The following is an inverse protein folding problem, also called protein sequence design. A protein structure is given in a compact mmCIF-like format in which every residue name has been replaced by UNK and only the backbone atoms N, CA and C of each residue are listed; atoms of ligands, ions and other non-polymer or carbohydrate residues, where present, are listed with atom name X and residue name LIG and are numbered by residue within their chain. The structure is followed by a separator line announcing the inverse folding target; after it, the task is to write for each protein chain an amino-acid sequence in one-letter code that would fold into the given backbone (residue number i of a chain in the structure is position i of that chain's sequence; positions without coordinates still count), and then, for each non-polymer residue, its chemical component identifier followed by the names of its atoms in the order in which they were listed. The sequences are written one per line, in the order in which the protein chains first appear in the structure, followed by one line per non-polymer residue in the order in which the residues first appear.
data_IF_693139748089
#
_entry.id   IF_693139748089
#
_cell.length_a   1.000
_cell.length_b   1.000
_cell.length_c   1.000
_cell.angle_alpha   90.00
_cell.angle_beta   90.00
_cell.angle_gamma   90.00
#
_symmetry.space_group_name_H-M   'P 1'
#
loop_
_entity.id
_entity.type
_entity.pdbx_description
1 polymer ?
#
# COMPACT_ATOMS: atom_id res chain seq x y z
N UNK A 1 -2.30 2.09 8.12
CA UNK A 1 -2.54 3.44 7.20
C UNK A 1 -3.66 3.10 5.93
N UNK A 2 -4.57 3.97 5.69
CA UNK A 2 -5.59 2.86 5.05
C UNK A 2 -5.07 3.59 3.26
N UNK A 3 -4.78 4.66 3.17
CA UNK A 3 -4.31 5.06 2.36
C UNK A 3 -2.81 5.93 2.61
N UNK A 4 -2.06 5.85 0.89
CA UNK A 4 -0.90 6.29 1.02
C UNK A 4 -0.65 7.26 -0.10
N UNK A 5 -0.53 8.44 -0.03
CA UNK A 5 -0.27 9.80 -1.12
C UNK A 5 1.30 9.85 -1.00
N UNK A 6 2.01 9.81 -2.05
CA UNK A 6 3.57 10.03 -2.42
C UNK A 6 3.54 10.92 -3.53
N UNK A 7 3.85 12.18 -3.32
CA UNK A 7 4.43 12.80 -3.94
C UNK A 7 5.94 13.07 -4.80
N UNK A 8 5.82 13.52 -5.40
CA UNK A 8 7.23 13.71 -6.33
C UNK A 8 7.70 14.77 -6.14
N UNK A 9 8.65 15.30 -5.37
CA UNK A 9 8.76 16.93 -5.72
C UNK A 9 9.83 17.24 -6.63
N UNK A 10 10.85 16.58 -7.17
CA UNK A 10 11.63 16.84 -8.57
C UNK A 10 11.92 15.37 -9.40
N UNK A 11 11.93 15.62 -10.45
CA UNK A 11 12.00 14.57 -11.27
C UNK A 11 13.42 14.07 -10.88
N UNK A 12 13.45 12.68 -11.08
CA UNK A 12 15.06 11.86 -11.26
C UNK A 12 15.32 11.00 -12.82
N UNK A 13 16.22 11.36 -13.88
CA UNK A 13 16.58 10.68 -14.92
C UNK A 13 16.11 9.11 -14.25
N UNK A 14 16.02 8.89 -15.80
CA UNK A 14 16.40 6.96 -15.32
C UNK A 14 18.05 6.44 -15.47
N UNK A 15 18.07 5.67 -14.60
CA UNK A 15 19.13 5.57 -13.96
C UNK A 15 20.11 4.47 -15.62
N UNK A 16 21.34 4.39 -15.44
CA UNK A 16 22.09 4.06 -16.61
C UNK A 16 22.20 2.41 -16.47
N UNK A 17 21.92 1.62 -15.54
CA UNK A 17 21.95 -0.19 -15.14
C UNK A 17 20.81 -0.67 -15.46
N UNK A 18 19.66 0.52 -15.88
CA UNK A 18 18.37 -0.30 -16.70
C UNK A 18 17.44 0.12 -15.70
N UNK A 19 15.91 -0.64 -15.90
CA UNK A 19 14.57 -0.37 -15.14
C UNK A 19 14.93 -0.70 -13.24
N UNK A 20 14.72 0.39 -12.65
CA UNK A 20 14.62 -0.17 -10.84
C UNK A 20 15.95 0.78 -10.74
N UNK A 21 16.47 1.61 -11.36
CA UNK A 21 17.98 2.33 -10.81
C UNK A 21 17.76 4.02 -11.17
N UNK A 22 16.49 4.58 -11.36
CA UNK A 22 16.30 5.84 -11.52
C UNK A 22 15.03 6.64 -10.46
N UNK A 23 15.33 5.96 -9.22
CA UNK A 23 14.73 5.95 -8.02
C UNK A 23 13.32 5.73 -8.10
N UNK A 24 12.74 4.88 -9.47
CA UNK A 24 11.34 4.30 -9.33
C UNK A 24 10.89 3.88 -7.01
N UNK A 25 9.43 4.46 -7.37
CA UNK A 25 9.05 3.45 -6.22
C UNK A 25 8.48 1.94 -7.13
N UNK A 26 8.76 1.41 -6.49
CA UNK A 26 8.50 -0.21 -6.95
C UNK A 26 7.95 -0.76 -5.90
N UNK A 27 6.10 -1.43 -7.03
CA UNK A 27 5.39 -1.83 -6.09
C UNK A 27 5.77 -3.97 -6.60
N UNK A 28 6.81 -4.47 -5.74
CA UNK A 28 7.00 -5.99 -6.37
C UNK A 28 5.66 -6.77 -6.85
N UNK A 29 5.07 -6.61 -5.65
CA UNK A 29 3.28 -7.79 -5.99
C UNK A 29 2.33 -7.23 -7.09
N UNK A 30 2.99 -5.69 -7.27
CA UNK A 30 1.35 -4.63 -7.98
C UNK A 30 1.11 -5.59 -9.34
N UNK A 31 -0.09 -6.00 -9.75
CA UNK A 31 -0.15 -6.49 -11.20
C UNK A 31 -0.53 -5.00 -11.89
N UNK A 32 0.00 -5.25 -13.17
CA UNK A 32 -0.07 -3.91 -14.10
C UNK A 32 -1.67 -4.05 -14.69
N UNK A 33 -2.21 -2.99 -14.19
CA UNK A 33 -3.22 -2.18 -14.65
C UNK A 33 -3.69 -1.35 -15.77
N UNK A 34 -4.01 -1.34 -16.41
CA UNK A 34 -4.18 -1.22 -18.26
C UNK A 34 -4.42 0.59 -17.94
N UNK A 35 -3.97 1.37 -16.88
CA UNK A 35 -4.22 2.71 -17.08
C UNK A 35 -3.22 3.24 -17.66
N UNK A 36 -1.52 2.64 -17.69
CA UNK A 36 -0.73 2.97 -19.12
C UNK A 36 -0.67 2.62 -20.34
N UNK A 37 -1.95 2.25 -20.67
CA UNK A 37 -1.62 1.57 -22.21
C UNK A 37 -1.13 0.52 -23.01
N UNK A 38 -0.57 -0.48 -21.81
CA UNK A 38 0.59 -1.62 -22.19
C UNK A 38 -0.82 -2.46 -21.93
N UNK A 39 -1.13 -3.02 -22.78
CA UNK A 39 -1.85 -4.04 -22.99
C UNK A 39 -2.28 -5.30 -22.16
N UNK A 40 -3.66 -5.08 -21.68
CA UNK A 40 -3.80 -6.87 -20.31
C UNK A 40 -3.66 -7.83 -21.59
N UNK A 41 -2.49 -8.58 -20.36
CA UNK A 41 -2.12 -9.97 -20.51
C UNK A 41 -3.29 -10.10 -20.07
N UNK A 42 -4.61 -10.21 -20.23
CA UNK A 42 -5.51 -11.05 -19.19
C UNK A 42 -5.18 -13.35 -18.49
N UNK A 43 -3.47 -13.33 -18.90
CA UNK A 43 -2.72 -13.90 -18.15
C UNK A 43 -2.81 -13.97 -16.51
N UNK A 44 -3.54 -14.84 -15.86
CA UNK A 44 -3.86 -14.46 -14.33
C UNK A 44 -2.47 -14.46 -13.96
N UNK A 45 -1.84 -13.75 -12.55
CA UNK A 45 -1.15 -13.58 -12.15
C UNK A 45 -0.01 -14.58 -12.13
N UNK A 46 1.43 -14.41 -12.15
CA UNK A 46 2.31 -15.39 -11.26
C UNK A 46 1.73 -15.63 -9.53
N UNK A 47 0.87 -15.99 -9.89
CA UNK A 47 -0.27 -16.30 -8.46
C UNK A 47 0.16 -17.41 -7.67
N UNK A 48 1.63 -17.55 -7.72
CA UNK A 48 2.03 -18.67 -6.16
C UNK A 48 2.76 -17.43 -5.83
N UNK A 49 2.23 -16.62 -5.02
CA UNK A 49 3.32 -16.07 -3.83
C UNK A 49 4.78 -15.81 -4.26
N UNK A 50 5.03 -14.54 -5.34
CA UNK A 50 6.24 -14.61 -5.88
C UNK A 50 6.74 -14.19 -4.10
N UNK A 51 7.82 -14.21 -3.60
CA UNK A 51 8.72 -14.07 -2.72
C UNK A 51 8.93 -12.95 -2.96
N UNK A 52 8.65 -11.77 -2.35
CA UNK A 52 9.15 -10.55 -2.41
C UNK A 52 10.70 -10.18 -2.73
N UNK A 53 10.96 -10.78 -1.89
CA UNK A 53 12.72 -11.38 -1.97
C UNK A 53 13.60 -11.86 -3.51
N UNK A 54 12.49 -12.61 -4.09
CA UNK A 54 12.95 -13.26 -5.42
C UNK A 54 12.14 -12.22 -6.67
N UNK A 55 11.49 -11.45 -6.23
CA UNK A 55 10.89 -10.28 -7.36
C UNK A 55 11.91 -9.53 -7.60
N UNK A 56 12.19 -9.32 -9.27
CA UNK A 56 12.93 -8.45 -10.16
C UNK A 56 12.47 -7.58 -10.23
N UNK A 57 13.09 -6.00 -10.46
CA UNK A 57 12.49 -4.69 -10.81
C UNK A 57 12.83 -4.34 -12.58
N UNK A 58 11.65 -4.29 -12.92
CA UNK A 58 11.55 -4.38 -14.35
C UNK A 58 11.08 -5.40 -15.17
N UNK A 59 10.51 -6.87 -14.34
CA UNK A 59 10.12 -7.77 -15.47
C UNK A 59 8.85 -8.20 -13.66
N UNK A 60 9.11 -7.85 -12.85
CA UNK A 60 8.13 -8.44 -11.58
C UNK A 60 7.31 -6.94 -11.23
N UNK A 61 6.15 -6.79 -10.80
CA UNK A 61 5.80 -5.71 -10.05
C UNK A 61 5.80 -4.33 -11.12
N UNK A 62 4.92 -3.52 -10.50
CA UNK A 62 5.09 -1.80 -11.37
C UNK A 62 5.95 -1.27 -10.97
N UNK A 63 6.95 -0.36 -11.37
CA UNK A 63 7.53 0.56 -11.31
C UNK A 63 7.08 1.64 -11.99
N UNK A 64 7.36 3.05 -10.64
CA UNK A 64 6.55 4.59 -10.92
C UNK A 64 7.91 5.29 -10.98
N UNK A 65 8.04 5.60 -12.02
CA UNK A 65 9.58 6.58 -12.14
C UNK A 65 8.69 8.14 -11.15
N UNK A 66 9.76 8.65 -10.48
CA UNK A 66 9.61 10.00 -9.92
C UNK A 66 9.60 11.07 -11.22
N UNK A 67 8.27 11.75 -11.03
CA UNK A 67 8.18 12.80 -11.72
C UNK A 67 8.00 14.42 -10.99
N UNK A 68 8.74 15.42 -10.93
CA UNK A 68 7.96 16.46 -10.46
C UNK A 68 6.28 16.96 -10.67
N UNK A 69 5.73 17.13 -9.56
CA UNK A 69 4.18 17.51 -9.59
C UNK A 69 3.86 16.01 -9.76
N UNK A 70 3.93 14.95 -10.06
CA UNK A 70 3.04 13.80 -9.93
C UNK A 70 3.17 13.39 -8.57
N UNK A 71 1.84 12.32 -8.70
CA UNK A 71 1.30 11.26 -6.67
C UNK A 71 1.37 10.04 -7.24
N UNK A 72 2.12 9.49 -6.53
CA UNK A 72 1.38 8.04 -6.55
C UNK A 72 0.28 7.75 -5.25
N UNK A 73 -0.71 7.21 -5.75
CA UNK A 73 -1.82 7.10 -4.71
C UNK A 73 -2.03 4.95 -4.79
N UNK A 74 -1.89 4.83 -3.24
CA UNK A 74 -2.39 3.23 -3.38
C UNK A 74 -2.97 3.07 -1.58
N UNK A 75 -3.73 2.47 -1.79
CA UNK A 75 -4.36 1.49 -1.25
C UNK A 75 -3.52 0.41 -0.16
N UNK A 76 -3.23 0.73 1.43
CA UNK A 76 -2.98 -0.57 2.63
C UNK A 76 -3.54 -1.86 2.59
N UNK A 77 -5.12 -1.58 1.95
CA UNK A 77 -5.79 -2.46 2.81
C UNK A 77 -7.33 -2.92 1.40
N UNK A 78 -7.58 -3.73 1.35
CA UNK A 78 -8.34 -4.40 0.46
C UNK A 78 -10.32 -3.74 0.79
N UNK A 79 -10.74 -3.85 -0.20
CA UNK A 79 -12.29 -2.86 0.43
C UNK A 79 -12.79 -4.08 1.13
N UNK A 80 -12.75 -5.28 1.42
CA UNK A 80 -12.84 -6.15 2.30
C UNK A 80 -12.04 -5.47 3.91
N UNK A 81 -11.26 -4.91 3.84
CA UNK A 81 -10.58 -4.29 5.26
C UNK A 81 -9.43 -5.22 5.43
N UNK A 82 -9.20 -5.87 5.01
CA UNK A 82 -7.96 -7.12 5.00
C UNK A 82 -6.35 -6.04 4.33
N UNK A 83 -5.44 -6.53 4.65
CA UNK A 83 -4.08 -5.84 4.04
C UNK A 83 -3.92 -6.68 3.16
N UNK A 84 -3.54 -5.13 2.26
CA UNK A 84 -3.23 -5.74 0.82
C UNK A 84 -2.26 -5.68 0.78
N UNK A 85 -1.42 -6.79 0.31
CA UNK A 85 -0.11 -7.30 0.14
C UNK A 85 0.71 -6.86 -0.97
N UNK A 86 -0.12 -6.71 -2.27
CA UNK A 86 0.19 -5.72 -3.64
C UNK A 86 0.48 -4.37 -3.45
N UNK A 87 0.05 -3.66 -2.15
CA UNK A 87 0.77 -2.08 -1.45
C UNK A 87 1.49 -2.71 -1.48
N UNK A 88 2.86 -3.41 -0.76
CA UNK A 88 4.31 -3.66 -0.24
C UNK A 88 4.80 -2.86 -1.62
N UNK A 89 5.63 -2.08 -1.12
CA UNK A 89 6.19 -0.93 -2.10
C UNK A 89 7.81 -0.59 -1.40
N UNK A 90 8.59 0.11 -2.39
CA UNK A 90 9.84 0.51 -1.88
C UNK A 90 10.64 1.38 -2.30
N UNK A 91 11.48 2.49 -2.26
CA UNK A 91 12.37 3.27 -2.94
C UNK A 91 13.07 2.37 -3.33
N UNK A 92 13.59 2.57 -5.02
CA UNK A 92 14.71 1.73 -5.85
C UNK A 92 15.61 3.33 -5.74
N UNK A 93 16.77 2.27 -5.83
CA UNK A 93 18.01 3.30 -5.73
C UNK A 93 17.80 4.43 -7.16
N UNK A 94 18.41 5.52 -6.77
CA UNK A 94 18.25 6.48 -7.74
C UNK A 94 19.52 7.60 -8.30
N UNK A 95 19.45 7.60 -9.49
CA UNK A 95 20.63 8.39 -10.14
C UNK A 95 21.18 9.55 -9.28
N UNK A 96 20.10 10.19 -9.19
CA UNK A 96 20.86 11.54 -8.43
C UNK A 96 19.25 11.76 -7.16
N UNK A 97 19.59 12.78 -6.42
CA UNK A 97 18.87 12.86 -4.87
C UNK A 97 16.97 12.79 -5.29
N UNK A 98 16.40 12.36 -4.56
CA UNK A 98 14.86 12.14 -4.85
C UNK A 98 14.23 13.07 -3.66
N UNK A 99 13.41 13.44 -3.55
CA UNK A 99 12.71 14.73 -2.92
C UNK A 99 11.52 13.74 -2.92
N UNK A 100 10.73 13.69 -1.58
CA UNK A 100 9.06 13.28 -1.75
C UNK A 100 8.40 13.85 -0.54
N UNK A 101 7.52 14.47 -0.82
CA UNK A 101 6.76 14.46 0.41
C UNK A 101 5.58 12.63 0.74
N UNK A 102 5.73 12.56 1.65
CA UNK A 102 4.43 11.29 2.16
C UNK A 102 3.51 11.62 3.04
N UNK A 103 2.08 11.80 2.31
CA UNK A 103 0.88 12.25 3.24
C UNK A 103 -0.38 10.15 3.32
N UNK A 104 0.02 10.31 4.79
CA UNK A 104 -1.12 8.94 5.35
C UNK A 104 -2.43 9.41 5.91
N UNK A 105 -3.35 8.94 5.06
CA UNK A 105 -4.76 9.00 5.43
C UNK A 105 -4.95 8.03 6.39
N UNK A 106 -6.06 8.23 7.39
CA UNK A 106 -6.40 6.70 8.07
C UNK A 106 -8.04 6.95 7.84
N UNK A 107 -8.55 5.86 7.83
CA UNK A 107 -9.56 5.60 8.09
C UNK A 107 -10.29 4.91 9.28
N UNK A 108 -10.52 6.13 10.16
CA UNK A 108 -11.51 5.87 11.54
C UNK A 108 -12.68 5.17 11.20
N UNK A 109 -12.96 3.97 10.87
CA UNK A 109 -13.86 2.91 10.73
C UNK A 109 -14.68 3.34 12.03
N UNK A 110 -16.14 4.18 11.96
CA UNK A 110 -16.73 3.98 13.44
C UNK A 110 -17.37 2.02 13.26
N UNK A 111 -17.41 1.53 14.29
CA UNK A 111 -18.30 0.33 13.98
C UNK A 111 -19.53 0.84 14.22
N UNK A 112 -19.45 0.35 12.85
CA UNK A 112 -21.38 0.24 12.36
C UNK A 112 -22.05 -0.43 14.21
N UNK A 113 -23.78 -0.01 13.90
CA UNK A 113 -24.44 -0.22 15.21
C UNK A 113 -24.05 -1.97 15.36
N UNK A 114 -23.69 -2.30 16.20
CA UNK A 114 -23.31 -4.06 16.22
C UNK A 114 -24.32 -4.49 15.83
N UNK A 115 -24.17 -5.87 15.11
CA UNK A 115 -26.00 -6.47 15.08
C UNK A 115 -25.82 -7.16 16.89
N UNK A 116 -26.18 -6.18 18.14
CA UNK A 116 -25.99 -7.09 19.45
C UNK A 116 -26.71 -8.11 19.21
N UNK A 117 -26.80 -8.65 19.60
CA UNK A 117 -26.88 -10.41 19.68
C UNK A 117 -27.97 -10.50 20.42
N UNK A 118 -29.22 -11.84 20.13
CA UNK A 118 -30.18 -12.06 20.88
C UNK A 118 -29.57 -12.94 22.03
N UNK A 119 -30.24 -12.52 23.07
CA UNK A 119 -29.64 -13.88 24.33
C UNK A 119 -28.69 -13.71 25.20
N UNK A 120 -28.22 -13.37 26.37
CA UNK A 120 -29.54 -14.12 27.17
C UNK A 120 -29.32 -13.26 28.65
N UNK A 121 -30.40 -13.02 29.72
CA UNK A 121 -29.78 -12.66 30.75
C UNK A 121 -30.16 -13.49 32.34
N UNK A 122 -29.38 -13.05 32.72
CA UNK A 122 -28.43 -13.93 33.77
C UNK A 122 -27.33 -12.90 34.90
N UNK A 123 -26.74 -12.21 35.59
CA UNK A 123 -27.86 -12.09 36.64
C UNK A 123 -26.98 -11.62 37.75
N UNK A 124 -27.30 -10.29 38.15
CA UNK A 124 -26.88 -10.06 39.75
C UNK A 124 -25.44 -9.90 40.11
N UNK A 125 -25.52 -7.97 40.35
CA UNK A 125 -23.94 -8.35 41.96
C UNK A 125 -23.11 -7.04 41.78
N UNK A 126 -23.66 -5.78 42.34
CA UNK A 126 -23.18 -4.60 42.40
C UNK A 126 -21.64 -5.10 43.60
N UNK A 127 -20.79 -4.54 43.35
CA UNK A 127 -19.96 -3.71 44.56
C UNK A 127 -18.84 -2.95 44.40
N UNK A 128 -18.99 -1.32 44.43
CA UNK A 128 -17.62 -0.60 45.17
C UNK A 128 -16.62 -0.76 44.60
N UNK A 129 -16.10 1.02 44.41
CA UNK A 129 -14.95 1.84 44.23
C UNK A 129 -14.41 1.68 45.35
N UNK A 130 -12.81 1.95 45.93
CA UNK A 130 -12.23 2.92 46.27
C UNK A 130 -10.34 2.74 45.94
N UNK A 131 -9.41 3.47 45.91
CA UNK A 131 -9.03 4.57 44.46
C UNK A 131 -7.64 3.78 44.49
N UNK A 132 -6.78 5.16 44.22
CA UNK A 132 -5.25 4.92 43.40
C UNK A 132 -4.33 5.33 44.72
N UNK A 133 -3.29 4.67 44.74
CA UNK A 133 -2.00 4.72 44.78
C UNK A 133 -1.13 5.37 43.72
#
# INVERSE_FOLDING_TARGET
RAVTVLHYLNDVPPGERGPGYGGETWLPLATTDSACGAAHDDRAPHSAVLDPKAAVPGRDGVLVPPKAGDALVFFSFTDEGEVDFRSLHGGRPASRVKWVANQWLRLDLEEGPGTEGEKSARGGGAQAAVPKG
#
